data_IF_980136701565
#
_entry.id   IF_980136701565
#
_cell.length_a   1.000
_cell.length_b   1.000
_cell.length_c   1.000
_cell.angle_alpha   90.00
_cell.angle_beta   90.00
_cell.angle_gamma   90.00
#
_symmetry.space_group_name_H-M   'P 1'
#
loop_
_entity.id
_entity.type
_entity.pdbx_description
1 polymer ?
#
# COMPACT_ATOMS: atom_id res chain seq x y z
N UNK A 1 2.52 14.29 -16.78
CA UNK A 1 2.05 12.96 -16.65
C UNK A 1 2.78 12.92 -15.22
N UNK A 2 4.02 12.72 -14.99
CA UNK A 2 4.15 12.34 -13.10
C UNK A 2 3.80 13.73 -12.27
N UNK A 3 4.13 14.79 -12.74
CA UNK A 3 3.54 15.83 -12.09
C UNK A 3 1.87 15.94 -11.62
N UNK A 4 1.08 15.50 -11.93
CA UNK A 4 -0.37 14.86 -12.02
C UNK A 4 -0.58 13.82 -10.82
N UNK A 5 0.21 12.77 -10.81
CA UNK A 5 -0.06 11.69 -10.01
C UNK A 5 1.29 11.98 -8.57
N UNK A 6 1.76 13.09 -8.52
CA UNK A 6 2.17 13.57 -7.36
C UNK A 6 1.17 14.55 -6.67
N UNK A 7 0.43 15.28 -7.78
CA UNK A 7 -0.58 15.95 -6.96
C UNK A 7 -1.98 14.93 -6.55
N UNK A 8 -2.10 14.19 -6.93
CA UNK A 8 -3.17 13.51 -6.19
C UNK A 8 -3.00 12.45 -5.25
N UNK A 9 -1.55 12.32 -5.05
CA UNK A 9 -1.00 11.54 -3.90
C UNK A 9 -0.66 12.47 -2.93
N UNK A 10 -0.19 13.44 -3.11
CA UNK A 10 0.13 14.64 -2.14
C UNK A 10 -0.19 15.22 -1.50
N UNK A 11 -1.72 15.84 -2.82
CA UNK A 11 -2.58 16.68 -1.78
C UNK A 11 -3.57 16.08 -0.88
N UNK A 12 -3.44 14.93 -0.62
CA UNK A 12 -4.24 14.40 0.43
C UNK A 12 -3.55 13.53 1.38
N UNK A 13 -2.62 14.11 1.82
CA UNK A 13 -1.81 13.56 2.79
C UNK A 13 -1.23 14.60 3.74
N UNK A 14 -1.73 15.56 3.85
CA UNK A 14 -0.84 16.58 5.10
C UNK A 14 -1.34 16.61 6.55
N UNK A 15 -0.02 15.21 7.12
CA UNK A 15 -0.82 15.24 8.70
C UNK A 15 -0.08 16.99 9.12
N UNK A 16 -1.65 16.55 9.99
CA UNK A 16 -2.02 18.13 11.28
C UNK A 16 -1.07 17.33 12.45
N UNK A 17 -0.53 18.67 12.53
CA UNK A 17 0.72 18.10 14.09
C UNK A 17 0.13 18.10 15.65
N UNK A 18 0.12 17.04 15.76
CA UNK A 18 -0.61 17.01 17.27
C UNK A 18 1.24 16.28 18.23
N UNK A 19 2.19 16.93 18.84
CA UNK A 19 2.44 17.23 20.08
C UNK A 19 2.59 15.83 20.99
N UNK A 20 3.61 16.41 21.30
CA UNK A 20 4.26 15.02 22.11
C UNK A 20 4.19 15.19 23.56
N UNK A 21 3.37 14.14 24.31
CA UNK A 21 3.77 13.69 25.40
C UNK A 21 4.17 11.91 24.98
N UNK A 22 4.66 11.35 25.87
CA UNK A 22 5.59 11.83 27.56
C UNK A 22 5.20 10.86 28.39
N UNK A 23 5.51 9.30 28.02
CA UNK A 23 5.45 8.32 29.59
C UNK A 23 6.07 7.43 29.02
N UNK A 24 7.80 7.33 29.99
CA UNK A 24 8.48 5.74 29.83
C UNK A 24 8.12 5.34 31.02
N UNK A 25 8.07 4.36 31.48
CA UNK A 25 8.57 3.15 32.80
C UNK A 25 9.72 1.94 32.74
N UNK A 26 10.68 2.03 33.04
CA UNK A 26 11.08 1.02 33.57
C UNK A 26 10.05 -0.39 34.07
N UNK A 27 10.76 -1.45 34.47
CA UNK A 27 11.98 -2.48 34.82
C UNK A 27 11.34 -3.88 34.52
N UNK A 28 12.44 -5.08 34.89
CA UNK A 28 13.23 -5.24 35.82
C UNK A 28 14.33 -5.73 35.26
N UNK A 29 15.68 -5.96 35.87
CA UNK A 29 16.71 -7.52 35.55
C UNK A 29 15.97 -8.72 36.10
N UNK A 30 16.13 -9.50 35.79
CA UNK A 30 15.88 -11.23 36.34
C UNK A 30 17.41 -12.09 35.20
N UNK A 31 18.44 -12.95 35.86
CA UNK A 31 18.93 -13.72 35.40
C UNK A 31 19.30 -15.16 35.76
N UNK A 32 19.25 -15.98 34.26
CA UNK A 32 19.46 -17.15 34.07
C UNK A 32 18.10 -18.03 34.40
N UNK A 33 17.91 -18.39 33.10
CA UNK A 33 17.90 -19.91 33.09
C UNK A 33 18.06 -20.21 31.47
N UNK A 34 18.91 -21.02 31.16
CA UNK A 34 19.21 -22.06 29.88
C UNK A 34 17.91 -21.94 29.21
N UNK A 35 17.73 -21.60 27.58
CA UNK A 35 17.00 -22.19 26.88
C UNK A 35 17.96 -21.88 25.18
N UNK A 36 17.49 -23.18 24.36
CA UNK A 36 18.13 -23.31 23.33
C UNK A 36 18.73 -22.16 22.07
N UNK A 37 19.74 -22.58 21.35
CA UNK A 37 20.29 -21.77 20.51
C UNK A 37 19.23 -22.02 19.24
N UNK A 38 17.86 -21.23 18.99
CA UNK A 38 17.32 -21.24 17.95
C UNK A 38 17.02 -19.53 17.73
N UNK A 39 18.01 -18.73 16.83
CA UNK A 39 18.38 -17.24 16.71
C UNK A 39 17.03 -16.98 16.03
N UNK A 40 16.04 -16.13 17.27
CA UNK A 40 15.40 -15.57 16.68
C UNK A 40 15.65 -14.36 16.13
N UNK A 41 15.35 -14.46 14.55
CA UNK A 41 15.48 -13.91 13.66
C UNK A 41 14.04 -12.66 13.98
N UNK A 42 15.00 -11.22 15.25
CA UNK A 42 13.73 -10.33 15.30
C UNK A 42 13.27 -9.99 13.39
N UNK A 43 12.09 -10.25 13.29
CA UNK A 43 11.69 -9.99 11.89
C UNK A 43 11.04 -8.58 12.55
N UNK A 44 11.95 -7.59 12.12
CA UNK A 44 11.68 -6.05 12.40
C UNK A 44 9.92 -5.50 12.16
N UNK A 45 9.29 -5.54 12.78
CA UNK A 45 7.43 -5.16 12.72
C UNK A 45 7.60 -3.04 12.12
N UNK A 46 7.35 -3.13 11.24
CA UNK A 46 7.14 -1.89 10.66
C UNK A 46 5.11 -1.73 10.98
N UNK A 47 5.13 -0.08 11.80
CA UNK A 47 3.53 -0.06 11.86
C UNK A 47 3.16 0.17 10.60
N UNK A 48 1.62 -0.17 10.63
CA UNK A 48 1.21 0.53 8.94
C UNK A 48 0.89 1.80 8.45
N UNK A 49 0.87 2.71 9.38
CA UNK A 49 0.61 4.38 9.27
C UNK A 49 2.29 4.62 8.90
N UNK A 50 3.39 4.15 9.20
CA UNK A 50 4.60 4.36 9.19
C UNK A 50 4.86 3.61 7.45
N UNK A 51 4.60 2.32 7.32
CA UNK A 51 3.99 1.58 6.15
C UNK A 51 3.57 2.79 5.04
N UNK A 52 2.80 3.47 5.16
CA UNK A 52 1.72 4.33 4.25
C UNK A 52 3.02 5.42 4.07
N UNK A 53 3.49 6.31 5.01
CA UNK A 53 4.04 7.28 4.99
C UNK A 53 5.40 7.14 4.21
N UNK A 54 6.09 6.06 4.28
CA UNK A 54 7.30 5.48 3.75
C UNK A 54 6.92 5.04 2.32
N UNK A 55 6.01 4.64 2.05
CA UNK A 55 5.22 4.75 0.78
C UNK A 55 5.50 5.54 -0.15
N UNK A 56 4.54 6.86 0.37
CA UNK A 56 4.61 8.06 -0.39
C UNK A 56 5.80 8.79 -0.46
N UNK A 57 6.67 8.50 0.76
CA UNK A 57 7.91 9.41 0.47
C UNK A 57 8.98 8.87 -0.34
N UNK A 58 9.21 7.37 -0.74
CA UNK A 58 9.68 6.70 -1.58
C UNK A 58 8.80 6.83 -3.32
N UNK A 59 7.26 7.20 -3.13
CA UNK A 59 7.34 7.63 -4.59
C UNK A 59 7.86 8.77 -5.08
N UNK A 60 8.44 9.74 -4.52
CA UNK A 60 9.53 10.64 -4.57
C UNK A 60 10.68 10.50 -4.37
N UNK A 61 11.08 9.41 -3.97
CA UNK A 61 12.45 9.14 -3.76
C UNK A 61 13.14 8.12 -4.19
N UNK A 62 13.84 7.74 -4.96
CA UNK A 62 14.24 6.54 -5.63
C UNK A 62 15.12 5.77 -4.48
N UNK A 63 16.36 6.73 -3.71
CA UNK A 63 16.74 5.70 -2.57
C UNK A 63 15.97 5.27 -1.61
N UNK A 64 14.81 6.05 -1.17
CA UNK A 64 13.29 5.74 0.28
C UNK A 64 13.11 3.84 -0.79
N UNK A 65 12.35 4.36 -1.97
CA UNK A 65 11.99 3.25 -2.55
C UNK A 65 13.07 1.66 -2.51
N UNK A 66 14.46 2.22 -3.04
CA UNK A 66 15.36 1.06 -2.65
C UNK A 66 15.79 0.34 -1.70
N UNK A 67 15.73 1.50 -0.41
CA UNK A 67 16.00 0.75 1.22
C UNK A 67 14.93 -0.14 1.25
N UNK A 68 13.80 0.34 1.27
CA UNK A 68 12.31 -0.47 1.36
C UNK A 68 12.19 -1.54 0.80
N UNK A 69 12.68 -1.81 -0.63
CA UNK A 69 13.42 -3.16 -1.27
C UNK A 69 14.44 -3.86 -0.59
N UNK A 70 14.96 -3.64 0.15
CA UNK A 70 15.87 -4.04 0.78
C UNK A 70 15.42 -4.77 2.11
N UNK A 71 14.95 -4.37 2.96
CA UNK A 71 13.81 -4.31 3.86
C UNK A 71 13.11 -5.73 3.63
N UNK A 72 12.03 -5.60 2.63
CA UNK A 72 11.68 -6.60 2.38
C UNK A 72 11.79 -7.61 1.85
N UNK A 73 13.18 -7.85 1.34
CA UNK A 73 13.75 -8.91 1.10
C UNK A 73 14.35 -10.13 2.09
N UNK A 74 15.14 -8.84 2.89
CA UNK A 74 15.55 -9.47 4.18
C UNK A 74 14.56 -10.25 5.43
N UNK A 75 13.70 -9.31 5.44
CA UNK A 75 12.71 -9.99 6.92
C UNK A 75 11.85 -11.15 5.95
N UNK A 76 11.63 -11.97 6.76
CA UNK A 76 11.38 -13.73 6.52
C UNK A 76 9.98 -13.80 6.43
N UNK A 77 8.93 -13.78 7.65
CA UNK A 77 7.38 -13.45 7.50
C UNK A 77 6.83 -11.92 6.84
N UNK A 78 6.05 -12.47 5.99
CA UNK A 78 5.17 -10.70 5.84
C UNK A 78 4.00 -11.15 6.07
N UNK A 79 3.54 -10.07 6.69
CA UNK A 79 1.76 -10.00 6.49
C UNK A 79 1.29 -10.16 4.85
N UNK A 80 0.24 -10.24 4.73
CA UNK A 80 -0.34 -10.26 3.62
C UNK A 80 -0.42 -8.21 2.75
N UNK A 81 -0.40 -7.30 4.42
CA UNK A 81 -0.54 -5.89 3.94
C UNK A 81 0.93 -5.78 3.60
N UNK A 82 2.19 -6.11 3.71
CA UNK A 82 3.41 -5.99 3.79
C UNK A 82 3.88 -6.79 2.42
N UNK A 83 3.39 -8.21 2.12
CA UNK A 83 3.34 -8.45 0.54
C UNK A 83 3.10 -7.49 -0.12
N UNK A 84 1.83 -6.67 0.04
CA UNK A 84 1.14 -5.82 -0.84
C UNK A 84 2.15 -4.60 -0.78
N UNK A 85 2.71 -4.19 -0.27
CA UNK A 85 3.84 -3.02 0.00
C UNK A 85 5.04 -3.35 -0.56
N UNK A 86 5.24 -4.90 -0.27
CA UNK A 86 6.85 -5.54 -0.85
C UNK A 86 6.47 -5.18 -2.76
N UNK A 87 5.29 -5.64 -2.95
CA UNK A 87 5.18 -5.33 -4.40
C UNK A 87 5.14 -3.59 -4.82
N UNK A 88 4.21 -3.08 -3.91
CA UNK A 88 4.51 -1.61 -4.09
C UNK A 88 5.26 -0.97 -4.49
N UNK A 89 6.55 -1.30 -3.67
CA UNK A 89 7.93 -0.63 -3.56
C UNK A 89 8.68 -1.43 -4.74
N UNK A 90 8.57 -2.70 -5.57
CA UNK A 90 9.32 -2.58 -6.56
C UNK A 90 8.21 -2.27 -7.61
N UNK A 91 7.28 -1.88 -7.86
CA UNK A 91 6.35 -0.56 -8.67
C UNK A 91 7.04 0.92 -8.67
N UNK A 92 7.35 1.23 -7.44
CA UNK A 92 7.72 2.48 -7.40
C UNK A 92 8.60 2.60 -7.78
N UNK A 93 10.13 1.63 -7.33
CA UNK A 93 11.63 1.28 -7.97
C UNK A 93 11.45 1.13 -9.48
N UNK A 94 10.00 0.92 -10.03
CA UNK A 94 10.33 0.70 -11.63
C UNK A 94 9.90 2.23 -12.35
N UNK A 95 9.51 2.96 -11.21
CA UNK A 95 8.80 4.23 -11.75
C UNK A 95 10.28 5.34 -11.98
N UNK A 96 11.32 4.95 -11.28
CA UNK A 96 12.69 5.67 -11.55
C UNK A 96 13.71 4.81 -12.25
N UNK A 97 13.70 3.69 -12.52
CA UNK A 97 14.25 3.12 -13.82
C UNK A 97 14.09 3.87 -15.44
N UNK A 98 15.70 4.26 -15.63
CA UNK A 98 15.51 4.81 -17.02
C UNK A 98 15.40 3.42 -18.04
N UNK A 99 16.06 2.34 -18.14
CA UNK A 99 15.98 0.87 -18.95
C UNK A 99 14.77 0.51 -19.01
N UNK A 100 14.33 -0.03 -19.94
CA UNK A 100 12.81 -0.21 -20.72
C UNK A 100 12.53 -2.00 -19.64
N UNK A 101 13.84 -2.90 -20.67
CA UNK A 101 14.13 -4.04 -19.35
C UNK A 101 13.82 -4.19 -17.87
N UNK A 102 14.61 -3.44 -17.32
CA UNK A 102 14.79 -3.21 -15.95
C UNK A 102 13.44 -3.38 -15.28
N UNK A 103 12.73 -2.26 -16.19
CA UNK A 103 11.50 -1.75 -15.64
C UNK A 103 10.37 -2.47 -15.42
N UNK A 104 10.07 -2.92 -16.73
CA UNK A 104 9.35 -4.64 -17.43
C UNK A 104 9.38 -5.46 -15.99
N UNK A 105 10.93 -5.86 -15.78
CA UNK A 105 11.09 -7.08 -14.65
C UNK A 105 10.70 -6.52 -13.14
N UNK A 106 10.89 -5.26 -13.05
CA UNK A 106 10.63 -5.06 -11.26
C UNK A 106 8.70 -5.32 -11.86
N UNK A 107 8.22 -4.32 -12.73
CA UNK A 107 7.21 -4.14 -12.80
C UNK A 107 6.00 -5.72 -12.80
N UNK A 108 6.78 -7.06 -13.60
CA UNK A 108 6.19 -8.02 -13.54
C UNK A 108 6.56 -8.64 -11.76
N UNK A 109 7.41 -8.23 -10.97
CA UNK A 109 7.31 -8.91 -9.85
C UNK A 109 6.58 -7.91 -8.76
N UNK A 110 5.86 -6.69 -9.00
CA UNK A 110 5.31 -6.18 -8.41
C UNK A 110 4.21 -6.86 -8.33
N UNK A 111 3.56 -7.06 -9.91
CA UNK A 111 2.44 -7.80 -10.02
C UNK A 111 2.77 -9.35 -9.00
N UNK A 112 3.70 -9.74 -8.81
CA UNK A 112 3.80 -11.56 -8.22
C UNK A 112 3.06 -11.35 -6.97
N UNK A 113 4.01 -10.00 -6.54
CA UNK A 113 3.70 -9.92 -4.93
C UNK A 113 2.26 -9.50 -4.48
N UNK A 114 1.87 -8.58 -5.48
CA UNK A 114 0.23 -7.89 -4.97
C UNK A 114 -0.75 -9.06 -5.61
N UNK A 115 -0.73 -9.91 -6.53
CA UNK A 115 -1.64 -11.18 -6.47
C UNK A 115 -1.33 -12.11 -5.37
N UNK A 116 -0.18 -12.03 -4.69
CA UNK A 116 -0.15 -13.43 -3.47
C UNK A 116 -0.79 -12.50 -2.56
N UNK A 117 -0.56 -11.12 -2.32
CA UNK A 117 -1.07 -10.53 -1.33
C UNK A 117 -2.62 -10.77 -1.96
N UNK A 118 -3.37 -10.66 -3.02
CA UNK A 118 -4.69 -10.30 -2.86
C UNK A 118 -5.15 -11.90 -2.97
N UNK A 119 -4.51 -13.17 -3.16
CA UNK A 119 -4.60 -14.47 -2.24
C UNK A 119 -4.73 -14.46 -1.46
N UNK A 120 -3.67 -14.10 -0.39
CA UNK A 120 -4.09 -14.06 0.64
C UNK A 120 -4.81 -13.65 1.94
N UNK A 121 -5.14 -12.47 1.38
CA UNK A 121 -6.27 -11.62 2.06
C UNK A 121 -7.47 -10.70 0.67
N UNK A 122 -8.04 -11.35 0.53
CA UNK A 122 -8.53 -10.88 -1.18
C UNK A 122 -9.98 -9.89 -0.64
N UNK A 123 -10.17 -9.48 0.68
CA UNK A 123 -11.24 -8.96 1.22
C UNK A 123 -10.58 -7.42 1.69
N UNK A 124 -9.27 -7.31 1.99
CA UNK A 124 -8.47 -6.37 2.65
C UNK A 124 -8.59 -5.33 1.14
N UNK A 125 -9.05 -4.01 1.88
CA UNK A 125 -9.56 -2.95 0.59
C UNK A 125 -8.00 -2.60 -0.07
N UNK A 126 -6.91 -2.13 1.12
CA UNK A 126 -5.80 -1.73 0.97
C UNK A 126 -4.97 -2.72 -0.13
N UNK A 127 -5.26 -3.81 -0.51
CA UNK A 127 -4.25 -4.46 -1.04
C UNK A 127 -4.83 -4.23 -2.59
N UNK A 128 -6.31 -4.56 -2.62
CA UNK A 128 -7.07 -4.07 -3.51
C UNK A 128 -6.99 -3.16 -4.15
N UNK A 129 -7.10 -2.32 -3.38
CA UNK A 129 -6.22 -0.64 -3.62
C UNK A 129 -4.94 -0.36 -4.92
N UNK A 130 -3.98 -0.87 -3.59
CA UNK A 130 -2.82 -1.01 -4.04
C UNK A 130 -2.15 -2.12 -5.61
N UNK A 131 -3.17 -2.98 -6.00
CA UNK A 131 -3.23 -4.00 -7.06
C UNK A 131 -3.87 -3.09 -8.37
N UNK A 132 -5.16 -2.53 -7.99
CA UNK A 132 -5.68 -1.13 -8.94
C UNK A 132 -5.25 -0.65 -9.43
N UNK A 133 -4.50 0.53 -8.63
CA UNK A 133 -3.57 1.41 -8.66
C UNK A 133 -2.41 1.57 -9.86
N UNK A 134 -1.80 0.23 -9.48
CA UNK A 134 -0.50 -0.44 -10.19
C UNK A 134 -1.12 -0.37 -11.23
N UNK A 135 -2.43 -1.07 -11.70
CA UNK A 135 -2.77 -1.45 -13.33
C UNK A 135 -3.04 -0.62 -13.78
N UNK A 136 -3.59 0.31 -12.85
CA UNK A 136 -4.22 1.73 -13.68
C UNK A 136 -3.26 2.88 -14.40
N UNK A 137 -2.04 2.89 -14.07
CA UNK A 137 -1.07 4.08 -14.45
C UNK A 137 -0.10 2.72 -15.24
N UNK A 138 -0.36 1.63 -15.83
CA UNK A 138 0.30 0.86 -16.69
C UNK A 138 -0.27 1.00 -18.27
N UNK A 139 0.85 1.50 -18.95
CA UNK A 139 0.18 1.22 -20.26
C UNK A 139 -0.48 0.12 -21.09
N UNK A 140 -1.12 0.11 -22.08
CA UNK A 140 -2.33 -0.96 -22.21
C UNK A 140 -1.36 -2.26 -22.43
N UNK A 141 -0.04 -2.50 -23.26
CA UNK A 141 0.60 -3.72 -23.41
C UNK A 141 1.00 -4.35 -21.96
N UNK A 142 1.14 -3.08 -21.12
CA UNK A 142 1.25 -3.94 -19.75
C UNK A 142 0.52 -3.66 -18.59
N UNK A 143 -0.87 -3.41 -18.67
CA UNK A 143 -1.63 -3.57 -17.53
C UNK A 143 -2.48 -4.86 -17.82
N UNK A 144 -3.41 -5.03 -16.70
CA UNK A 144 -4.04 -6.37 -16.97
C UNK A 144 -5.70 -5.90 -16.73
N UNK A 145 -6.47 -5.89 -18.04
CA UNK A 145 -7.66 -5.49 -18.19
C UNK A 145 -8.43 -6.07 -16.93
N UNK A 146 -8.30 -7.95 -16.72
CA UNK A 146 -8.85 -8.27 -16.35
C UNK A 146 -9.49 -8.04 -14.57
N UNK A 147 -7.53 -8.21 -14.32
CA UNK A 147 -7.45 -7.29 -12.86
C UNK A 147 -8.07 -6.34 -12.38
N UNK A 148 -8.16 -5.09 -13.43
CA UNK A 148 -8.46 -3.90 -12.96
C UNK A 148 -10.14 -4.18 -12.54
N UNK A 149 -10.66 -4.81 -13.56
CA UNK A 149 -12.08 -5.14 -13.53
C UNK A 149 -12.82 -5.85 -12.34
N UNK A 150 -11.87 -6.54 -11.93
CA UNK A 150 -11.66 -7.90 -10.45
C UNK A 150 -11.95 -6.63 -9.51
N UNK A 151 -10.64 -6.26 -9.19
CA UNK A 151 -10.23 -4.88 -8.22
C UNK A 151 -11.13 -4.00 -8.11
N UNK A 152 -11.83 -3.05 -9.41
CA UNK A 152 -12.88 -2.15 -9.59
C UNK A 152 -14.14 -2.91 -8.62
N UNK A 153 -14.60 -4.14 -9.24
CA UNK A 153 -15.99 -4.69 -8.24
C UNK A 153 -15.93 -5.06 -7.43
N UNK A 154 -14.47 -5.93 -6.67
CA UNK A 154 -14.54 -5.72 -5.14
C UNK A 154 -14.26 -4.40 -4.23
N UNK A 155 -13.69 -3.80 -4.35
CA UNK A 155 -13.56 -2.40 -3.98
C UNK A 155 -14.60 -1.94 -4.14
N UNK A 156 -16.10 -2.14 -4.98
CA UNK A 156 -17.23 -1.12 -5.11
C UNK A 156 -18.25 -2.15 -3.97
N UNK A 157 -17.76 -3.91 -4.08
CA UNK A 157 -18.16 -4.21 -3.21
C UNK A 157 -18.19 -3.65 -1.86
N UNK A 158 -17.04 -3.91 -1.13
CA UNK A 158 -16.51 -3.36 -0.13
C UNK A 158 -17.39 -2.48 0.71
N UNK A 159 -16.94 -0.81 -0.56
CA UNK A 159 -17.82 0.12 -0.34
C UNK A 159 -19.11 0.16 0.18
N UNK A 160 -19.67 -0.60 -0.54
CA UNK A 160 -21.18 -1.37 -0.25
C UNK A 160 -21.14 -1.68 1.07
N UNK A 161 -20.51 -2.47 1.75
CA UNK A 161 -20.46 -3.45 2.50
C UNK A 161 -19.81 -2.64 3.91
N UNK A 162 -18.98 -1.59 3.45
CA UNK A 162 -18.46 -1.15 4.87
C UNK A 162 -19.88 -0.58 5.87
N UNK A 163 -19.51 -0.70 6.92
CA UNK A 163 -20.52 -0.18 8.18
C UNK A 163 -19.95 0.97 8.36
N UNK A 164 -20.24 2.38 8.58
CA UNK A 164 -19.57 3.41 8.76
C UNK A 164 -19.22 3.43 10.09
N UNK A 165 -19.07 3.18 11.08
CA UNK A 165 -18.22 2.72 12.55
C UNK A 165 -16.96 2.13 12.42
N UNK A 166 -16.53 1.42 11.27
CA UNK A 166 -14.79 0.53 11.35
C UNK A 166 -13.77 1.33 10.18
N UNK A 167 -13.07 1.45 11.03
CA UNK A 167 -11.76 0.97 10.15
C UNK A 167 -11.26 2.21 9.21
N UNK A 168 -10.44 3.28 9.65
CA UNK A 168 -9.60 4.03 8.38
C UNK A 168 -10.35 5.13 7.62
N UNK A 169 -11.06 6.21 8.08
CA UNK A 169 -11.84 6.88 7.32
C UNK A 169 -10.69 7.57 6.21
N UNK A 170 -9.60 8.22 6.80
CA UNK A 170 -8.47 8.88 5.86
C UNK A 170 -8.16 7.76 4.41
N UNK A 171 -7.76 6.41 4.59
CA UNK A 171 -7.65 5.72 3.86
C UNK A 171 -8.59 5.42 3.00
N UNK A 172 -10.34 5.24 3.59
CA UNK A 172 -11.40 5.09 2.81
C UNK A 172 -11.84 6.83 2.02
N UNK A 173 -11.40 7.30 2.14
CA UNK A 173 -11.35 8.81 1.40
C UNK A 173 -9.71 8.89 0.46
N UNK A 174 -9.21 8.39 0.63
CA UNK A 174 -8.01 8.22 -0.51
C UNK A 174 -8.41 7.53 -1.35
N UNK A 175 -9.33 6.19 -1.44
CA UNK A 175 -9.67 5.71 -1.77
C UNK A 175 -10.71 5.96 -2.84
N UNK A 176 -11.71 6.56 -2.22
CA UNK A 176 -12.93 6.60 -2.95
C UNK A 176 -12.22 8.04 -4.11
N UNK A 177 -11.63 8.81 -3.40
CA UNK A 177 -11.06 9.91 -4.39
C UNK A 177 -10.59 9.72 -5.34
N UNK A 178 -9.48 8.77 -5.16
CA UNK A 178 -8.74 7.67 -6.35
C UNK A 178 -9.57 7.29 -7.36
N UNK A 179 -11.12 6.32 -6.90
CA UNK A 179 -11.85 5.79 -7.41
C UNK A 179 -12.72 6.63 -8.43
N UNK A 180 -12.99 7.73 -8.12
CA UNK A 180 -13.62 8.73 -8.50
C UNK A 180 -12.52 9.58 -9.89
N UNK A 181 -11.95 9.92 -8.90
CA UNK A 181 -10.37 10.62 -10.48
C UNK A 181 -10.04 9.74 -11.69
N UNK A 182 -10.23 8.58 -11.27
CA UNK A 182 -9.72 7.03 -12.20
C UNK A 182 -10.69 7.33 -13.71
N UNK A 183 -11.84 7.76 -13.64
CA UNK A 183 -12.58 7.69 -14.80
C UNK A 183 -13.02 6.08 -15.44
N UNK A 184 -12.94 5.68 -14.41
CA UNK A 184 -13.16 4.06 -14.58
C UNK A 184 -14.51 3.28 -14.00
N UNK A 185 -15.07 3.78 -13.17
CA UNK A 185 -16.68 3.67 -12.44
C UNK A 185 -17.89 4.68 -13.12
N UNK A 186 -18.70 4.04 -12.92
CA UNK A 186 -20.22 4.17 -13.97
C UNK A 186 -20.58 5.53 -12.92
N UNK A 187 -21.24 6.40 -13.21
CA UNK A 187 -21.80 7.16 -12.23
C UNK A 187 -22.71 6.60 -10.88
N UNK A 188 -23.26 5.54 -10.97
CA UNK A 188 -23.88 4.87 -9.97
C UNK A 188 -22.98 4.44 -9.00
N UNK A 189 -21.42 3.82 -9.82
CA UNK A 189 -20.71 3.15 -8.50
C UNK A 189 -19.81 4.92 -7.92
N UNK A 190 -19.83 5.83 -8.67
CA UNK A 190 -19.25 7.39 -8.27
C UNK A 190 -19.70 7.48 -7.24
N UNK A 191 -21.46 7.60 -7.20
CA UNK A 191 -22.32 7.72 -6.23
C UNK A 191 -21.80 6.93 -4.52
N UNK A 192 -21.55 6.07 -4.96
CA UNK A 192 -20.96 5.19 -3.92
C UNK A 192 -19.42 6.05 -2.82
N UNK A 193 -18.71 5.84 -4.30
CA UNK A 193 -17.48 6.95 -3.10
C UNK A 193 -17.18 8.08 -3.18
N UNK A 194 -18.55 8.77 -3.65
CA UNK A 194 -18.98 10.30 -3.19
C UNK A 194 -19.79 10.65 -1.69
N UNK A 195 -20.25 9.76 -1.01
CA UNK A 195 -20.51 9.26 0.37
C UNK A 195 -19.40 9.45 1.45
N UNK A 196 -17.91 9.08 1.02
CA UNK A 196 -16.73 9.10 1.86
C UNK A 196 -16.28 10.41 1.70
N UNK A 197 -16.43 11.64 0.58
CA UNK A 197 -15.48 12.71 0.59
C UNK A 197 -16.37 13.49 0.97
N UNK A 198 -17.40 13.43 1.37
CA UNK A 198 -18.82 14.67 2.01
C UNK A 198 -18.80 14.29 3.64
N UNK A 199 -17.59 14.18 4.28
CA UNK A 199 -17.18 13.65 5.46
C UNK A 199 -16.70 14.06 6.14
#
# INVERSE_FOLDING_TARGET
>A
MKTLIISLLVFTFQPESMSNTGHQPCIVFDERSYFTKSDCIEDSVIALDELRLLYLEAFQQEEKAGKMLHFFKSKTRKSPVEEAYHGAFYALSALHKKMPVKRLSLVKKAKKHLKKAVKSAPEQIEIRFLRFSLNHYLPDLFKNEKMLQEDQAQLLKLFRSLEETQQEPELLQIIAGFMLSSQRCTEEENRVYQRYLNK
#
